data_IF_605966354789
#
_entry.id   IF_605966354789
#
_cell.length_a   1.000
_cell.length_b   1.000
_cell.length_c   1.000
_cell.angle_alpha   90.00
_cell.angle_beta   90.00
_cell.angle_gamma   90.00
#
_symmetry.space_group_name_H-M   'P 1'
#
loop_
_entity.id
_entity.type
_entity.pdbx_description
1 polymer ?
#
# COMPACT_ATOMS: atom_id res chain seq x y z
N UNK A 1 25.86 4.79 45.36
CA UNK A 1 25.53 4.06 44.07
C UNK A 1 24.16 3.57 44.15
N UNK A 2 23.13 4.44 43.32
CA UNK A 2 21.72 4.25 43.21
C UNK A 2 21.38 2.93 42.31
N UNK A 3 21.00 1.60 42.75
CA UNK A 3 20.78 0.99 42.02
C UNK A 3 19.32 1.18 41.27
N UNK A 4 19.17 1.47 40.16
CA UNK A 4 18.15 1.62 39.25
C UNK A 4 16.97 0.55 39.23
N UNK A 5 15.70 0.21 40.12
CA UNK A 5 15.11 -0.79 40.17
C UNK A 5 14.04 -1.12 38.66
N UNK A 6 14.70 -1.39 37.70
CA UNK A 6 13.75 -1.49 36.04
C UNK A 6 12.41 -2.21 36.75
N UNK A 7 11.14 -1.41 36.56
CA UNK A 7 9.60 -2.04 37.02
C UNK A 7 9.36 -2.70 36.14
N UNK A 8 9.42 -4.13 36.20
CA UNK A 8 9.08 -5.29 34.88
C UNK A 8 7.40 -5.18 35.46
N UNK A 9 6.80 -4.93 34.36
CA UNK A 9 4.78 -5.20 35.23
C UNK A 9 4.63 -6.43 34.56
N UNK A 10 3.63 -7.33 35.67
CA UNK A 10 3.19 -8.32 35.71
C UNK A 10 2.09 -8.32 34.67
N UNK A 11 1.62 -9.75 33.45
CA UNK A 11 1.07 -9.58 32.66
C UNK A 11 -0.81 -9.90 33.02
N UNK A 12 -0.90 -8.54 32.89
CA UNK A 12 -2.38 -8.59 32.56
C UNK A 12 -3.06 -9.13 31.51
N UNK A 13 -4.31 -10.03 31.58
CA UNK A 13 -5.06 -10.30 30.81
C UNK A 13 -5.46 -9.58 29.37
N UNK A 14 -5.88 -10.23 28.28
CA UNK A 14 -5.30 -9.77 26.84
C UNK A 14 -6.89 -8.80 27.21
N UNK A 15 -6.83 -7.24 27.07
CA UNK A 15 -7.93 -6.66 26.43
C UNK A 15 -7.47 -6.23 25.03
N UNK A 16 -8.54 -5.59 24.32
CA UNK A 16 -8.83 -5.41 22.93
C UNK A 16 -6.99 -5.09 22.51
N UNK A 17 -6.09 -5.88 22.01
CA UNK A 17 -4.84 -4.83 21.98
C UNK A 17 -4.76 -4.06 21.61
N UNK A 18 -4.79 -2.97 21.59
CA UNK A 18 -4.43 -1.57 20.62
C UNK A 18 -2.75 -1.43 20.75
N UNK A 19 -2.64 -2.22 19.57
CA UNK A 19 -1.32 -2.04 19.11
C UNK A 19 -0.73 -0.28 18.09
N UNK A 20 0.07 0.34 18.72
CA UNK A 20 0.74 1.54 18.41
C UNK A 20 1.51 1.38 17.32
N UNK A 21 1.08 2.70 16.48
CA UNK A 21 2.00 2.82 14.74
C UNK A 21 3.21 1.85 15.22
N UNK A 22 4.38 2.40 15.69
CA UNK A 22 5.28 2.00 16.18
C UNK A 22 5.74 0.39 16.58
N UNK A 23 4.23 0.13 17.40
CA UNK A 23 4.59 -1.74 17.94
C UNK A 23 4.30 -2.13 16.47
N UNK A 24 3.77 -2.21 15.76
CA UNK A 24 3.30 -2.28 14.55
C UNK A 24 4.58 -2.74 13.30
N UNK A 25 5.39 -1.60 13.05
CA UNK A 25 5.95 -1.47 12.15
C UNK A 25 7.69 -1.81 13.14
N UNK A 26 7.63 -2.54 14.58
CA UNK A 26 8.73 -2.84 15.73
C UNK A 26 8.36 -4.19 15.11
N UNK A 27 7.41 -4.68 15.00
CA UNK A 27 6.74 -6.45 14.81
C UNK A 27 7.52 -6.86 13.28
N UNK A 28 7.36 -6.13 12.71
CA UNK A 28 7.71 -6.54 11.20
C UNK A 28 9.32 -6.21 11.09
N UNK A 29 9.51 -4.97 11.88
CA UNK A 29 11.28 -5.28 11.40
C UNK A 29 11.90 -6.39 12.32
N UNK A 30 11.03 -6.94 13.69
CA UNK A 30 11.81 -8.23 14.39
C UNK A 30 11.21 -9.51 14.04
N UNK A 31 10.38 -9.49 12.87
CA UNK A 31 10.08 -10.65 11.95
C UNK A 31 11.13 -10.86 10.92
N UNK A 32 11.34 -9.93 9.94
CA UNK A 32 12.28 -9.92 9.59
C UNK A 32 14.12 -10.45 9.46
N UNK A 33 14.28 -10.26 10.57
CA UNK A 33 15.04 -11.01 11.56
C UNK A 33 16.47 -10.22 10.99
N UNK A 34 16.79 -9.35 10.24
CA UNK A 34 17.56 -8.76 9.71
C UNK A 34 17.70 -9.09 8.33
N UNK A 35 16.61 -9.67 7.38
CA UNK A 35 16.57 -9.34 6.44
C UNK A 35 16.03 -8.12 5.81
N UNK A 36 16.35 -7.88 4.89
CA UNK A 36 16.60 -6.62 4.07
C UNK A 36 14.56 -6.61 3.64
N UNK A 37 14.13 -7.99 3.77
CA UNK A 37 12.89 -7.85 3.10
C UNK A 37 12.26 -8.93 3.37
N UNK A 38 10.63 -8.14 3.85
CA UNK A 38 9.70 -9.35 4.42
C UNK A 38 8.48 -9.63 3.51
N UNK A 39 8.27 -10.78 2.65
CA UNK A 39 7.32 -11.18 2.25
C UNK A 39 6.25 -11.35 2.97
N UNK A 40 4.64 -11.54 2.77
CA UNK A 40 3.61 -11.81 3.51
C UNK A 40 3.39 -13.29 3.33
N UNK A 41 4.28 -14.26 2.68
CA UNK A 41 4.25 -15.66 3.04
C UNK A 41 5.29 -15.49 3.80
N UNK A 42 6.66 -14.99 4.42
CA UNK A 42 7.39 -15.37 5.36
C UNK A 42 6.85 -14.98 6.79
N UNK A 43 6.12 -13.50 6.60
CA UNK A 43 5.38 -12.69 8.03
C UNK A 43 4.38 -14.16 8.30
N UNK A 44 3.26 -14.52 7.39
CA UNK A 44 2.45 -15.16 7.99
C UNK A 44 3.12 -17.03 8.24
N UNK A 45 4.07 -17.09 7.65
CA UNK A 45 5.04 -18.03 8.43
C UNK A 45 5.51 -18.09 10.16
N UNK A 46 5.96 -16.71 10.00
CA UNK A 46 7.12 -16.07 11.31
C UNK A 46 5.96 -15.98 12.22
N UNK A 47 5.11 -15.24 12.13
CA UNK A 47 4.25 -14.59 13.04
C UNK A 47 3.51 -15.82 13.61
N UNK A 48 2.96 -15.34 15.31
CA UNK A 48 2.24 -16.39 15.90
C UNK A 48 0.63 -15.85 16.23
N UNK A 49 0.22 -16.87 16.39
CA UNK A 49 -1.20 -16.15 17.17
C UNK A 49 -1.39 -14.81 17.74
N UNK A 50 -0.12 -14.91 18.62
CA UNK A 50 -0.25 -13.44 19.28
C UNK A 50 -0.03 -12.24 18.26
N UNK A 51 0.48 -12.18 17.44
CA UNK A 51 0.87 -11.28 16.83
C UNK A 51 0.01 -10.72 15.98
N UNK A 52 0.15 -9.48 15.45
CA UNK A 52 -0.88 -8.50 14.87
C UNK A 52 -0.95 -9.37 13.27
N UNK A 53 -1.88 -9.40 12.75
CA UNK A 53 -2.33 -9.98 11.03
C UNK A 53 -2.50 -9.31 10.39
N UNK A 54 -1.69 -9.56 9.11
CA UNK A 54 -1.33 -8.51 8.10
C UNK A 54 -2.62 -7.62 7.52
N UNK A 55 -3.87 -8.18 7.93
CA UNK A 55 -4.84 -7.13 7.26
C UNK A 55 -5.00 -6.13 8.75
N UNK A 56 -4.31 -6.11 10.03
CA UNK A 56 -3.98 -4.88 10.65
C UNK A 56 -3.62 -3.57 9.98
N UNK A 57 -1.96 -4.29 9.55
CA UNK A 57 -1.14 -3.37 8.81
C UNK A 57 -2.09 -2.96 7.79
N UNK A 58 -2.48 -3.54 6.70
CA UNK A 58 -3.69 -2.91 5.51
C UNK A 58 -4.45 -1.56 6.26
N UNK A 59 -5.05 -2.08 7.29
CA UNK A 59 -6.12 -1.12 8.09
C UNK A 59 -5.39 -0.49 8.26
N UNK A 60 -4.78 -0.23 8.90
CA UNK A 60 -3.61 1.15 9.59
C UNK A 60 -2.66 1.75 9.02
N UNK A 61 -1.60 1.24 8.04
CA UNK A 61 -1.48 1.99 6.76
C UNK A 61 -1.51 1.98 5.72
N UNK A 62 -3.23 1.76 5.21
CA UNK A 62 -3.54 2.05 4.33
C UNK A 62 -3.11 0.32 3.32
N UNK A 63 -1.84 -0.09 3.41
CA UNK A 63 -1.43 -1.24 2.55
C UNK A 63 -0.27 -1.99 3.17
N UNK A 64 0.01 -3.03 3.07
CA UNK A 64 1.21 -4.32 3.62
C UNK A 64 2.21 -3.44 3.25
N UNK A 65 2.46 -2.93 1.53
CA UNK A 65 3.81 -2.02 1.27
C UNK A 65 3.93 -1.13 1.86
N UNK A 66 3.22 -0.74 2.05
CA UNK A 66 3.66 1.13 2.87
C UNK A 66 3.67 0.34 4.26
N UNK A 67 3.60 -0.38 4.74
CA UNK A 67 4.09 -1.30 6.34
C UNK A 67 5.35 -1.03 6.17
N UNK A 68 5.71 -1.90 4.95
CA UNK A 68 7.33 -2.11 4.78
C UNK A 68 7.93 -1.07 4.78
N UNK A 69 7.64 -0.08 3.70
CA UNK A 69 8.38 1.38 3.47
C UNK A 69 8.60 1.80 4.64
N UNK A 70 7.54 1.70 5.62
CA UNK A 70 7.62 2.55 6.69
C UNK A 70 8.40 1.92 8.11
N UNK A 71 8.61 0.78 8.34
CA UNK A 71 9.83 -0.04 8.67
C UNK A 71 10.80 -0.67 8.23
N UNK A 72 11.13 0.19 7.27
CA UNK A 72 12.45 0.53 6.22
C UNK A 72 12.68 -0.78 5.66
N UNK A 73 11.98 -1.53 5.22
CA UNK A 73 11.89 -3.11 4.69
C UNK A 73 11.67 -2.92 3.09
N UNK A 74 12.61 -3.40 2.41
CA UNK A 74 12.06 -3.53 1.03
C UNK A 74 10.51 -4.36 0.63
N UNK A 75 10.07 -3.60 -0.52
CA UNK A 75 8.57 -4.12 -0.48
C UNK A 75 8.93 -5.12 -1.61
N UNK A 76 8.36 -6.38 -1.19
CA UNK A 76 8.63 -7.14 -2.43
C UNK A 76 7.50 -6.88 -3.58
N UNK A 77 7.74 -5.33 -4.18
CA UNK A 77 6.86 -5.07 -5.68
C UNK A 77 6.68 -6.50 -6.50
N UNK A 78 5.73 -7.44 -6.79
CA UNK A 78 5.84 -8.12 -7.69
C UNK A 78 6.69 -7.27 -8.94
N UNK A 79 7.30 -7.84 -9.52
CA UNK A 79 8.46 -7.74 -10.55
C UNK A 79 7.76 -7.13 -11.76
N UNK A 80 7.83 -5.32 -12.00
CA UNK A 80 7.02 -4.50 -12.69
C UNK A 80 6.92 -5.70 -14.35
N UNK A 81 7.76 -6.22 -14.89
CA UNK A 81 7.74 -7.39 -15.80
C UNK A 81 6.78 -8.47 -15.40
N UNK A 82 5.92 -9.40 -14.89
CA UNK A 82 5.11 -9.54 -14.51
C UNK A 82 3.56 -9.02 -13.94
N UNK A 83 3.75 -8.05 -13.92
CA UNK A 83 2.33 -6.56 -14.03
C UNK A 83 2.32 -6.62 -15.24
N UNK A 84 3.13 -6.39 -16.17
CA UNK A 84 2.70 -6.40 -17.78
C UNK A 84 1.81 -7.23 -18.23
N UNK A 85 2.26 -8.51 -17.52
CA UNK A 85 2.27 -10.01 -18.34
C UNK A 85 0.77 -10.26 -17.73
N UNK A 86 0.42 -9.99 -16.51
CA UNK A 86 -1.09 -10.52 -15.52
C UNK A 86 -2.26 -9.49 -15.65
N UNK A 87 -1.73 -8.48 -16.57
CA UNK A 87 -3.12 -7.19 -16.35
C UNK A 87 -2.85 -6.79 -17.70
N UNK A 88 -4.34 -6.47 -18.28
CA UNK A 88 -4.90 -5.46 -19.60
C UNK A 88 -3.58 -4.27 -19.44
N UNK A 89 -3.75 -3.46 -18.49
CA UNK A 89 -3.35 -2.38 -18.45
C UNK A 89 -1.90 -1.90 -17.38
N UNK A 90 -1.16 -1.43 -18.46
CA UNK A 90 0.26 -1.35 -17.61
C UNK A 90 0.18 0.33 -16.98
N UNK A 91 1.20 0.08 -15.98
CA UNK A 91 1.73 1.70 -15.39
C UNK A 91 1.49 2.84 -16.18
N UNK A 92 2.36 3.00 -17.50
CA UNK A 92 2.41 3.60 -18.52
C UNK A 92 1.11 4.13 -19.18
N UNK A 93 -0.08 2.65 -19.37
CA UNK A 93 -1.07 3.05 -20.01
C UNK A 93 -2.33 3.45 -18.68
N UNK A 94 -1.88 3.73 -17.52
CA UNK A 94 -2.60 4.21 -16.51
C UNK A 94 -2.60 5.33 -16.59
N UNK A 95 -1.04 6.32 -16.63
CA UNK A 95 -0.50 7.82 -16.13
C UNK A 95 -0.94 8.18 -17.41
N UNK A 96 -1.13 7.62 -18.94
CA UNK A 96 -1.42 8.61 -20.37
C UNK A 96 -2.99 8.41 -20.39
N UNK A 97 -3.82 7.33 -19.90
CA UNK A 97 -5.31 7.98 -18.92
C UNK A 97 -5.72 9.09 -18.48
N UNK A 98 -4.76 9.14 -16.98
CA UNK A 98 -4.84 10.55 -15.97
C UNK A 98 -4.38 11.75 -17.02
N UNK A 99 -3.59 11.40 -17.85
CA UNK A 99 -3.05 12.88 -19.14
C UNK A 99 -4.01 13.34 -19.44
N UNK A 100 -4.42 12.42 -20.46
CA UNK A 100 -5.11 12.73 -21.16
C UNK A 100 -7.01 13.28 -20.85
N UNK A 101 -7.29 12.57 -19.90
CA UNK A 101 -8.59 12.81 -18.84
C UNK A 101 -8.11 14.65 -18.41
N UNK A 102 -6.60 15.01 -17.98
CA UNK A 102 -6.22 15.85 -17.63
C UNK A 102 -6.70 17.25 -18.95
N UNK A 103 -6.01 16.82 -19.76
CA UNK A 103 -5.86 17.63 -21.66
C UNK A 103 -7.35 17.61 -21.66
N UNK A 104 -8.52 17.24 -20.93
CA UNK A 104 -9.39 16.98 -21.84
C UNK A 104 -10.94 18.08 -20.72
N UNK A 105 -10.74 17.61 -19.75
CA UNK A 105 -11.63 18.22 -18.77
C UNK A 105 -10.86 19.40 -17.77
N UNK A 106 -9.23 19.41 -17.63
CA UNK A 106 -8.65 20.05 -17.17
C UNK A 106 -8.84 19.75 -15.53
N UNK A 107 -9.02 18.65 -15.09
CA UNK A 107 -9.56 18.39 -13.79
C UNK A 107 -9.41 16.90 -13.59
N UNK A 108 -8.79 16.35 -12.47
CA UNK A 108 -8.22 14.65 -12.24
C UNK A 108 -8.68 14.74 -11.19
N UNK A 109 -10.33 15.38 -10.45
CA UNK A 109 -10.88 14.49 -10.11
C UNK A 109 -11.14 13.25 -10.57
N UNK A 110 -11.64 11.98 -8.93
CA UNK A 110 -12.28 10.88 -9.66
C UNK A 110 -13.69 10.76 -10.39
N UNK A 111 -14.44 12.20 -10.10
CA UNK A 111 -15.56 12.05 -10.61
C UNK A 111 -15.87 12.50 -11.79
N UNK A 112 -14.38 13.18 -12.03
CA UNK A 112 -14.30 13.57 -13.68
C UNK A 112 -14.06 12.87 -14.45
N UNK A 113 -13.10 12.17 -14.17
CA UNK A 113 -12.08 10.99 -14.65
C UNK A 113 -13.33 10.20 -14.90
N UNK A 114 -13.88 9.75 -14.51
CA UNK A 114 -15.35 8.28 -14.42
C UNK A 114 -16.27 9.17 -15.59
N UNK A 115 -16.84 10.43 -15.18
CA UNK A 115 -17.38 10.91 -16.36
C UNK A 115 -17.01 11.16 -17.61
N UNK A 116 -15.25 11.43 -18.21
CA UNK A 116 -14.52 11.61 -19.06
C UNK A 116 -14.30 10.35 -19.90
N UNK A 117 -14.32 9.44 -19.01
CA UNK A 117 -14.15 7.59 -19.54
C UNK A 117 -15.68 7.38 -19.59
N UNK A 118 -16.61 7.77 -19.31
CA UNK A 118 -18.37 7.26 -19.50
C UNK A 118 -18.71 8.08 -20.94
N UNK A 119 -18.22 9.42 -21.22
CA UNK A 119 -18.60 9.96 -22.21
C UNK A 119 -17.68 9.34 -23.49
N UNK A 120 -19.13 8.95 -24.91
CA UNK A 120 -18.83 8.29 -25.48
C UNK A 120 -17.89 9.42 -26.81
N UNK A 121 -17.62 10.26 -26.83
CA UNK A 121 -17.14 11.26 -28.01
C UNK A 121 -15.98 11.37 -28.03
N UNK A 122 -14.87 10.00 -27.26
CA UNK A 122 -13.49 10.29 -27.56
C UNK A 122 -13.29 8.74 -27.82
N UNK A 123 -11.76 8.56 -28.75
CA UNK A 123 -11.20 7.02 -28.62
C UNK A 123 -10.88 6.37 -27.58
N UNK A 124 -11.89 6.52 -26.74
CA UNK A 124 -11.98 5.76 -25.10
C UNK A 124 -12.02 4.08 -24.58
N UNK A 125 -12.47 3.16 -25.58
CA UNK A 125 -12.67 1.84 -25.26
C UNK A 125 -11.83 1.14 -24.33
N UNK A 126 -10.77 1.80 -24.41
CA UNK A 126 -9.78 1.20 -23.57
C UNK A 126 -9.29 1.89 -22.30
N UNK A 127 -10.04 3.10 -22.21
CA UNK A 127 -9.26 3.50 -20.46
C UNK A 127 -9.88 2.92 -19.41
N UNK A 128 -8.56 2.59 -18.45
CA UNK A 128 -8.84 1.99 -17.29
C UNK A 128 -9.84 2.63 -16.52
N UNK A 129 -10.81 1.92 -16.05
CA UNK A 129 -11.40 2.49 -14.86
C UNK A 129 -10.81 3.12 -13.65
N UNK A 130 -11.20 3.74 -12.49
CA UNK A 130 -10.26 4.94 -11.80
C UNK A 130 -9.99 3.55 -10.99
N UNK A 131 -10.77 2.53 -10.08
CA UNK A 131 -10.80 1.58 -9.14
C UNK A 131 -9.31 0.75 -10.10
N UNK A 132 -9.16 0.69 -10.83
CA UNK A 132 -7.98 0.23 -11.42
C UNK A 132 -6.58 0.64 -11.32
N UNK A 133 -6.77 2.10 -11.37
CA UNK A 133 -5.73 3.52 -11.22
C UNK A 133 -5.35 3.01 -9.56
N UNK A 134 -6.56 3.14 -8.78
CA UNK A 134 -6.74 3.14 -7.25
C UNK A 134 -5.84 1.95 -6.96
N UNK A 135 -6.13 0.58 -7.57
CA UNK A 135 -5.67 -0.49 -7.17
C UNK A 135 -4.28 -0.70 -7.45
N UNK A 136 -3.74 -0.38 -8.21
CA UNK A 136 -2.25 -0.28 -9.37
C UNK A 136 -1.48 0.60 -8.62
N UNK A 137 -1.86 2.15 -8.29
CA UNK A 137 -0.96 3.27 -7.93
C UNK A 137 -0.97 3.63 -7.03
N UNK A 138 -1.39 2.20 -6.28
CA UNK A 138 -2.26 2.63 -4.50
C UNK A 138 -2.82 3.42 -3.39
N UNK A 139 -2.58 5.00 -4.80
CA UNK A 139 -3.83 5.91 -4.30
C UNK A 139 -3.87 6.88 -5.85
N UNK A 140 -4.81 6.81 -6.03
CA UNK A 140 -5.44 8.31 -7.02
C UNK A 140 -4.42 9.52 -6.66
N UNK A 141 -4.06 10.10 -5.94
CA UNK A 141 -3.27 11.32 -5.52
C UNK A 141 -1.76 10.87 -5.99
N UNK A 142 -1.55 9.60 -5.76
CA UNK A 142 -0.12 8.96 -6.37
C UNK A 142 -0.08 9.30 -7.79
N UNK A 143 -1.12 8.81 -8.36
CA UNK A 143 -1.43 8.29 -9.76
C UNK A 143 -1.17 9.83 -10.32
N UNK A 144 -1.83 10.83 -10.05
CA UNK A 144 -2.29 12.34 -10.39
C UNK A 144 -1.08 12.63 -10.40
N UNK A 145 0.03 12.79 -9.20
CA UNK A 145 1.27 13.44 -9.11
C UNK A 145 1.89 13.10 -9.80
N UNK A 146 2.31 11.68 -10.56
CA UNK A 146 2.98 10.82 -11.07
C UNK A 146 2.54 11.22 -12.76
N UNK A 147 0.95 11.70 -13.12
CA UNK A 147 0.86 12.02 -14.28
C UNK A 147 1.34 13.66 -15.00
N UNK A 148 1.47 14.44 -13.46
CA UNK A 148 1.66 16.17 -13.52
C UNK A 148 2.95 16.08 -13.84
N UNK A 149 3.79 15.11 -12.91
CA UNK A 149 5.21 15.52 -12.78
C UNK A 149 6.05 15.11 -14.13
#
# INVERSE_FOLDING_TARGET
MTVSTVHVPAPTKAGPVVYSDQQLLYVLVHLAQGEGTLGRRTFARRRRDADPSASLYERRFGSWNRALELAGLAVNEQPQQLQTVTTRWTQEQLLAAIRQCLRETGSTTLADYETWRKNPAGLKGDAPPATTVRFRMGSWSRATRLACG
#
